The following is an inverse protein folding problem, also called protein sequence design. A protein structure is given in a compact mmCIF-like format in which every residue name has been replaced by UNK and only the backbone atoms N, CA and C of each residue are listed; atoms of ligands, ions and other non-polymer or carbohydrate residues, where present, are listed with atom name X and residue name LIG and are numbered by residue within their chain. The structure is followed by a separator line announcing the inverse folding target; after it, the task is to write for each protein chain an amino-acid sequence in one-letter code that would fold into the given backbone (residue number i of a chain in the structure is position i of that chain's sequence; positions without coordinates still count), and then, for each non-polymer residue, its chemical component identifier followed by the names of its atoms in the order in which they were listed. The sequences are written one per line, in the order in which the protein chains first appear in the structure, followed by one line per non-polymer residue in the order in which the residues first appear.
data_IF_942870166131
#
_entry.id   IF_942870166131
#
_cell.length_a   1.000
_cell.length_b   1.000
_cell.length_c   1.000
_cell.angle_alpha   90.00
_cell.angle_beta   90.00
_cell.angle_gamma   90.00
#
_symmetry.space_group_name_H-M   'P 1'
#
loop_
_entity.id
_entity.type
_entity.pdbx_description
1 polymer ?
#
# COMPACT_ATOMS: atom_id res chain seq x y z
N UNK A 1 3.46 -18.77 23.16
CA UNK A 1 3.76 -17.26 23.41
C UNK A 1 3.08 -17.32 21.64
N UNK A 2 2.16 -16.69 20.75
CA UNK A 2 1.93 -17.07 19.28
C UNK A 2 3.15 -15.62 18.89
N UNK A 3 4.04 -15.98 18.35
CA UNK A 3 4.59 -14.72 17.65
C UNK A 3 4.04 -14.48 16.50
N UNK A 4 3.46 -13.10 17.19
CA UNK A 4 2.91 -11.70 16.38
C UNK A 4 3.57 -10.72 15.74
N UNK A 5 3.26 -10.35 14.91
CA UNK A 5 4.29 -9.30 14.38
C UNK A 5 3.74 -8.34 14.31
N UNK A 6 4.80 -7.28 13.88
CA UNK A 6 4.13 -5.64 14.11
C UNK A 6 2.98 -4.88 13.84
N UNK A 7 2.57 -5.58 12.33
CA UNK A 7 1.48 -5.35 11.59
C UNK A 7 0.73 -5.66 12.11
N UNK A 8 0.36 -6.74 12.80
CA UNK A 8 -0.66 -7.06 13.62
C UNK A 8 -1.70 -5.56 14.57
N UNK A 9 -1.04 -5.02 14.86
CA UNK A 9 -1.38 -3.73 15.69
C UNK A 9 -1.95 -2.80 14.85
N UNK A 10 -0.88 -2.01 13.78
CA UNK A 10 -0.96 -1.57 12.50
C UNK A 10 -1.98 -1.59 11.94
N UNK A 11 -2.42 -2.56 11.22
CA UNK A 11 -3.46 -2.82 10.55
C UNK A 11 -4.75 -3.18 11.28
N UNK A 12 -4.98 -3.78 12.13
CA UNK A 12 -5.83 -4.36 12.92
C UNK A 12 -6.13 -5.75 12.40
N UNK A 13 -5.63 -6.58 11.94
CA UNK A 13 -5.71 -7.68 11.51
C UNK A 13 -5.01 -8.89 12.06
N UNK A 14 -5.42 -9.76 12.18
CA UNK A 14 -4.41 -11.18 12.79
C UNK A 14 -3.30 -11.35 12.49
N UNK A 15 -2.38 -12.00 12.67
CA UNK A 15 -1.54 -12.63 11.76
C UNK A 15 -2.07 -14.20 11.24
N UNK A 16 -1.32 -14.62 10.50
CA UNK A 16 -1.33 -15.63 9.76
C UNK A 16 -0.31 -16.35 9.02
N UNK A 17 -0.02 -16.84 8.50
CA UNK A 17 0.77 -18.00 7.59
C UNK A 17 0.37 -17.20 6.18
N UNK A 18 1.02 -17.51 5.23
CA UNK A 18 0.53 -16.85 3.75
C UNK A 18 -0.45 -17.94 2.81
N UNK A 19 -1.36 -17.20 2.83
CA UNK A 19 -3.04 -18.10 2.35
C UNK A 19 -2.38 -18.87 0.78
N UNK A 20 -1.08 -18.21 0.20
CA UNK A 20 -0.77 -19.15 -1.04
C UNK A 20 0.58 -19.88 -0.83
N UNK A 21 1.17 -19.87 0.31
CA UNK A 21 1.98 -21.14 0.83
C UNK A 21 1.26 -22.14 1.03
N UNK A 22 1.43 -22.93 0.38
CA UNK A 22 1.20 -24.61 0.62
C UNK A 22 1.53 -25.03 1.60
N UNK A 23 3.05 -24.59 2.34
CA UNK A 23 3.88 -24.67 3.50
C UNK A 23 2.88 -24.65 4.73
N UNK A 24 2.66 -23.54 5.11
CA UNK A 24 1.88 -22.89 5.85
C UNK A 24 3.13 -22.48 6.73
N UNK A 25 4.03 -22.06 5.97
CA UNK A 25 5.55 -21.82 7.24
C UNK A 25 5.34 -20.20 7.75
N UNK A 26 5.28 -20.33 8.93
CA UNK A 26 5.05 -18.85 10.22
C UNK A 26 6.35 -18.44 10.01
N UNK A 27 7.09 -17.61 9.58
CA UNK A 27 8.27 -17.61 10.46
C UNK A 27 8.07 -15.83 9.73
N UNK A 28 7.64 -15.10 11.18
CA UNK A 28 8.35 -13.68 12.06
C UNK A 28 9.29 -12.86 11.21
N UNK A 29 9.59 -12.20 10.51
CA UNK A 29 11.49 -11.56 9.41
C UNK A 29 11.23 -10.09 10.20
N UNK A 30 12.21 -9.92 10.38
CA UNK A 30 12.11 -8.43 10.27
C UNK A 30 11.69 -7.23 9.04
N UNK A 31 10.91 -6.37 8.98
CA UNK A 31 10.69 -5.61 7.93
C UNK A 31 12.10 -5.41 7.29
N UNK A 32 12.90 -4.85 7.41
CA UNK A 32 14.04 -4.37 6.71
C UNK A 32 14.77 -5.69 5.80
N UNK A 33 14.20 -7.21 5.77
CA UNK A 33 14.79 -8.19 5.10
C UNK A 33 14.01 -7.93 3.76
N UNK A 34 12.55 -7.51 4.14
CA UNK A 34 11.87 -7.46 2.87
C UNK A 34 12.48 -6.73 2.16
N UNK A 35 13.59 -6.71 1.28
CA UNK A 35 14.12 -5.98 0.44
C UNK A 35 13.98 -6.24 -1.58
N UNK A 36 13.27 -6.80 -1.64
CA UNK A 36 12.45 -7.48 -2.92
C UNK A 36 12.55 -6.28 -3.88
N UNK A 37 12.85 -6.04 -4.97
CA UNK A 37 12.57 -5.24 -6.22
C UNK A 37 11.15 -5.31 -6.68
N UNK A 38 10.69 -3.78 -6.74
CA UNK A 38 9.72 -4.03 -7.48
C UNK A 38 9.16 -3.13 -8.32
N UNK A 39 10.20 -3.24 -9.51
CA UNK A 39 9.60 -2.49 -10.68
C UNK A 39 8.77 -3.42 -11.42
N UNK A 40 9.18 -4.31 -11.17
CA UNK A 40 7.82 -5.18 -12.47
C UNK A 40 6.43 -4.83 -11.55
N UNK A 41 6.45 -5.00 -10.59
CA UNK A 41 5.26 -4.50 -9.75
C UNK A 41 4.47 -3.09 -9.70
N UNK A 42 5.52 -2.16 -10.21
CA UNK A 42 5.64 -0.70 -10.18
C UNK A 42 4.39 -0.57 -11.54
N UNK A 43 5.24 -1.36 -12.36
CA UNK A 43 4.90 -1.25 -14.02
C UNK A 43 3.66 -1.65 -14.18
N UNK A 44 3.67 -2.97 -13.90
CA UNK A 44 2.21 -3.59 -13.71
C UNK A 44 1.13 -3.01 -13.33
N UNK A 45 1.32 -2.24 -12.37
CA UNK A 45 0.08 -0.97 -11.69
C UNK A 45 0.33 0.32 -12.16
N UNK A 46 1.44 0.61 -12.75
CA UNK A 46 1.16 1.89 -13.50
C UNK A 46 1.59 3.32 -12.04
N UNK A 47 2.09 2.99 -11.03
CA UNK A 47 2.44 3.72 -9.86
C UNK A 47 4.17 3.74 -9.43
N UNK A 48 4.36 5.07 -8.40
CA UNK A 48 5.47 5.36 -8.35
C UNK A 48 5.90 5.36 -6.85
N UNK A 49 6.91 5.92 -6.54
CA UNK A 49 7.40 6.57 -5.38
C UNK A 49 8.06 5.54 -4.13
N UNK A 50 8.05 4.47 -4.79
CA UNK A 50 8.93 3.43 -3.64
C UNK A 50 10.03 2.38 -4.31
N UNK A 51 11.06 2.10 -3.81
CA UNK A 51 12.12 1.73 -4.11
C UNK A 51 12.14 -0.14 -4.42
N UNK A 52 12.09 -0.12 -2.80
CA UNK A 52 11.84 -1.73 -2.19
C UNK A 52 10.36 -2.04 -2.01
N UNK A 53 10.04 -3.64 -1.35
CA UNK A 53 9.55 -4.40 -0.42
C UNK A 53 8.80 -3.60 0.38
N UNK A 54 9.84 -3.32 1.15
CA UNK A 54 9.16 -2.51 3.23
C UNK A 54 8.87 -1.04 2.48
N UNK A 55 9.53 -0.45 1.66
CA UNK A 55 8.73 0.85 1.18
C UNK A 55 7.13 1.19 0.65
N UNK A 56 7.32 -0.30 0.25
CA UNK A 56 5.97 -0.93 -0.56
C UNK A 56 4.94 -1.29 0.83
N UNK A 57 5.48 -2.29 1.64
CA UNK A 57 4.66 -2.60 2.62
C UNK A 57 4.52 -1.45 3.86
N UNK A 58 5.43 -0.54 4.25
CA UNK A 58 4.83 0.49 5.03
C UNK A 58 3.76 1.97 4.54
N UNK A 59 4.00 2.37 3.09
CA UNK A 59 2.97 2.92 2.24
C UNK A 59 1.71 2.37 2.31
N UNK A 60 1.55 0.96 2.06
CA UNK A 60 -0.14 0.37 2.29
C UNK A 60 -0.36 -0.03 3.59
N UNK A 61 0.34 0.35 4.37
CA UNK A 61 0.05 0.45 5.87
C UNK A 61 -0.29 1.48 6.46
N UNK A 62 0.03 2.73 5.55
CA UNK A 62 -0.34 4.10 6.34
C UNK A 62 0.64 4.69 6.45
N UNK A 63 1.81 4.01 6.67
CA UNK A 63 2.83 4.72 7.49
C UNK A 63 3.73 5.48 6.35
N UNK A 64 3.94 7.05 6.03
CA UNK A 64 4.51 7.91 5.27
C UNK A 64 5.45 8.43 6.20
N UNK A 65 5.69 8.09 7.61
CA UNK A 65 6.41 8.88 8.45
C UNK A 65 6.73 8.00 9.17
N UNK A 66 8.12 7.89 9.50
CA UNK A 66 8.52 6.89 10.65
C UNK A 66 10.30 6.94 10.78
N UNK A 67 10.59 6.73 11.75
CA UNK A 67 12.10 6.95 11.72
C UNK A 67 12.98 5.46 11.11
N UNK A 68 14.53 6.12 10.88
CA UNK A 68 14.81 4.74 10.38
C UNK A 68 15.21 4.08 11.45
N UNK A 69 14.86 3.99 12.71
CA UNK A 69 15.33 3.53 14.09
C UNK A 69 14.28 2.96 14.16
N UNK A 70 13.13 3.10 13.80
CA UNK A 70 11.27 2.48 14.49
C UNK A 70 11.19 1.30 13.10
N UNK A 71 11.61 1.74 12.16
CA UNK A 71 11.29 0.94 10.97
C UNK A 71 12.38 -0.26 11.02
N UNK A 72 13.66 -0.34 11.35
CA UNK A 72 14.23 -1.22 11.87
C UNK A 72 13.76 -2.30 13.04
N UNK A 73 12.73 -1.65 13.99
CA UNK A 73 12.31 -2.14 15.15
C UNK A 73 10.95 -3.09 14.41
N UNK A 74 10.55 -2.83 13.71
CA UNK A 74 9.55 -3.34 12.53
C UNK A 74 9.55 -5.01 12.75
N UNK A 75 8.79 -5.74 12.96
CA UNK A 75 8.56 -7.27 12.13
C UNK A 75 6.93 -7.55 11.44
N UNK A 76 7.68 -8.75 10.49
CA UNK A 76 5.80 -8.85 9.50
C UNK A 76 6.01 -10.15 9.65
N UNK A 77 4.89 -10.87 9.58
CA UNK A 77 4.46 -12.26 9.52
C UNK A 77 4.69 -12.59 7.88
N UNK A 78 4.30 -13.42 7.87
CA UNK A 78 3.87 -14.16 5.55
C UNK A 78 2.59 -13.77 5.62
N UNK A 79 1.68 -13.69 5.99
CA UNK A 79 0.61 -13.09 5.50
C UNK A 79 0.32 -11.73 5.59
N UNK A 80 0.87 -10.45 6.24
CA UNK A 80 0.90 -9.06 6.45
C UNK A 80 1.38 -8.88 4.99
N UNK A 81 3.15 -9.47 4.89
CA UNK A 81 3.87 -9.44 3.82
C UNK A 81 3.39 -9.93 2.53
N UNK A 82 2.11 -10.81 2.19
CA UNK A 82 1.43 -11.42 1.27
C UNK A 82 0.56 -10.21 0.76
N UNK A 83 -0.29 -9.69 1.54
CA UNK A 83 -1.38 -8.17 1.92
C UNK A 83 -0.32 -7.26 1.62
N UNK A 84 0.32 -6.75 2.24
CA UNK A 84 0.91 -5.55 1.95
C UNK A 84 2.16 -5.21 0.79
N UNK A 85 2.39 -6.54 0.65
CA UNK A 85 3.94 -6.55 -0.46
C UNK A 85 3.73 -6.82 -1.52
N UNK A 86 4.69 -6.95 -2.20
CA UNK A 86 4.78 -7.61 -3.84
C UNK A 86 3.15 -8.61 -4.58
N UNK A 87 3.29 -9.51 -3.24
CA UNK A 87 1.51 -10.36 -3.65
C UNK A 87 0.90 -9.77 -3.71
N UNK A 88 0.78 -8.19 -3.13
CA UNK A 88 -0.82 -7.74 -3.48
C UNK A 88 -1.30 -7.29 -4.67
N UNK A 89 -2.48 -7.42 -4.68
CA UNK A 89 -2.96 -7.58 -6.24
C UNK A 89 -4.14 -6.46 -6.49
N UNK A 90 -4.34 -5.98 -7.43
CA UNK A 90 -5.71 -4.84 -7.18
C UNK A 90 -7.03 -5.90 -7.98
N UNK A 91 -7.79 -5.38 -6.80
CA UNK A 91 -9.11 -6.46 -7.52
C UNK A 91 -9.95 -5.93 -8.38
N UNK A 92 -10.08 -5.06 -8.46
CA UNK A 92 -10.86 -4.13 -9.36
C UNK A 92 -9.49 -3.49 -10.35
N UNK A 93 -10.22 -3.11 -11.65
CA UNK A 93 -10.02 -1.72 -12.68
C UNK A 93 -10.74 -0.73 -12.46
N UNK A 94 -11.31 -0.15 -11.42
CA UNK A 94 -12.23 1.09 -11.36
C UNK A 94 -11.12 1.85 -10.94
N UNK A 95 -11.72 3.01 -10.49
CA UNK A 95 -11.25 4.18 -9.42
C UNK A 95 -11.39 3.65 -8.32
N UNK A 96 -10.93 3.87 -7.40
CA UNK A 96 -10.90 4.02 -5.54
C UNK A 96 -10.64 5.11 -5.12
N UNK A 97 -10.28 6.49 -5.62
CA UNK A 97 -10.28 7.80 -5.44
C UNK A 97 -12.06 8.20 -4.50
N UNK A 98 -12.00 8.84 -3.39
CA UNK A 98 -13.11 9.41 -2.99
C UNK A 98 -14.12 10.08 -3.83
N UNK A 99 -14.99 10.24 -4.39
CA UNK A 99 -15.90 11.14 -4.98
C UNK A 99 -15.64 12.58 -4.84
N UNK A 100 -15.45 12.84 -3.49
CA UNK A 100 -15.06 14.52 -3.05
C UNK A 100 -13.76 14.83 -3.68
N UNK A 101 -12.78 13.58 -3.70
CA UNK A 101 -11.36 14.07 -4.54
C UNK A 101 -11.31 14.37 -6.08
N UNK A 102 -12.21 12.69 -6.42
CA UNK A 102 -12.20 12.98 -7.69
C UNK A 102 -12.38 14.00 -9.19
N UNK A 103 -12.20 13.87 -9.80
CA UNK A 103 -12.54 14.72 -10.85
C UNK A 103 -13.60 13.94 -11.94
N UNK A 104 -13.72 13.08 -11.91
CA UNK A 104 -15.03 12.21 -12.87
C UNK A 104 -15.89 12.09 -12.18
N UNK A 105 -17.13 12.36 -12.65
CA UNK A 105 -18.32 12.88 -12.17
C UNK A 105 -19.12 11.40 -11.06
N UNK A 106 -19.83 11.85 -10.54
CA UNK A 106 -20.47 10.73 -9.83
C UNK A 106 -21.21 9.56 -10.96
N UNK A 107 -20.00 8.30 -10.66
CA UNK A 107 -20.91 6.88 -11.40
C UNK A 107 -19.76 6.17 -10.72
N UNK A 108 -20.77 4.73 -10.39
CA UNK A 108 -20.28 3.77 -10.47
C UNK A 108 -18.93 3.53 -11.80
N UNK A 109 -18.04 2.73 -11.46
CA UNK A 109 -17.19 1.94 -12.17
C UNK A 109 -16.30 2.74 -12.84
N UNK A 110 -16.02 3.76 -13.11
CA UNK A 110 -15.18 4.55 -13.91
C UNK A 110 -13.68 3.97 -14.02
N UNK A 111 -13.23 3.80 -15.25
CA UNK A 111 -12.28 2.95 -15.10
C UNK A 111 -10.85 3.87 -14.55
N UNK A 112 -10.02 3.23 -13.84
CA UNK A 112 -8.79 3.67 -13.22
C UNK A 112 -7.86 3.71 -14.23
N UNK A 113 -7.08 4.49 -15.21
CA UNK A 113 -6.05 4.76 -15.88
C UNK A 113 -4.51 4.49 -15.60
N UNK A 114 -4.20 4.95 -14.22
CA UNK A 114 -3.15 4.21 -13.50
C UNK A 114 -3.16 3.98 -12.09
N UNK A 115 -2.42 3.33 -11.61
CA UNK A 115 -1.97 3.34 -10.20
C UNK A 115 -2.15 4.22 -9.03
N UNK A 116 -2.48 3.89 -7.82
CA UNK A 116 -2.00 5.18 -6.91
C UNK A 116 -0.75 5.30 -6.71
N UNK A 117 -0.18 6.27 -6.91
CA UNK A 117 1.05 6.48 -6.21
C UNK A 117 1.40 6.76 -4.69
N UNK A 118 2.72 6.67 -4.17
CA UNK A 118 2.91 6.70 -2.79
C UNK A 118 2.39 8.61 -2.47
N UNK A 119 3.13 9.57 -3.08
CA UNK A 119 2.17 10.59 -3.08
C UNK A 119 1.46 10.73 -2.68
N UNK A 120 0.53 10.47 -4.13
CA UNK A 120 -0.98 10.43 -4.31
C UNK A 120 -1.72 9.60 -2.97
N UNK A 121 -1.33 8.31 -2.39
CA UNK A 121 -2.02 8.28 -0.73
C UNK A 121 -1.67 8.87 0.11
N UNK A 122 -0.12 9.07 0.48
CA UNK A 122 0.05 9.82 1.24
C UNK A 122 -1.06 11.07 1.27
N UNK A 123 -1.04 11.97 0.20
CA UNK A 123 -2.21 13.32 0.66
C UNK A 123 -3.59 13.12 0.64
N UNK A 124 -3.85 11.87 0.31
CA UNK A 124 -5.52 11.68 1.03
C UNK A 124 -5.51 11.62 1.60
N UNK A 125 -4.82 10.00 2.44
CA UNK A 125 -4.42 9.43 3.93
C UNK A 125 -4.40 10.94 4.86
N UNK A 126 -3.41 11.62 4.58
CA UNK A 126 -2.92 13.29 5.62
C UNK A 126 -4.78 13.87 5.29
N UNK A 127 -5.04 14.10 4.71
CA UNK A 127 -6.79 14.94 4.48
C UNK A 127 -8.03 14.35 5.09
N UNK A 128 -7.74 12.98 4.73
CA UNK A 128 -9.06 12.36 5.09
C UNK A 128 -9.00 11.08 5.79
N UNK A 129 -7.96 11.22 6.63
CA UNK A 129 -7.88 9.81 7.21
C UNK A 129 -8.13 8.51 6.51
N UNK A 130 -7.96 8.63 5.42
CA UNK A 130 -8.49 7.69 4.56
C UNK A 130 -7.63 6.93 3.87
N UNK A 131 -6.84 5.51 4.13
CA UNK A 131 -5.80 4.69 3.52
C UNK A 131 -6.70 4.23 1.83
N UNK A 132 -6.05 4.53 0.93
CA UNK A 132 -5.56 4.15 -0.46
C UNK A 132 -4.58 3.51 -0.91
N UNK A 133 -4.79 1.39 -0.80
CA UNK A 133 -3.22 1.16 -0.85
C UNK A 133 -2.38 1.56 -2.59
N UNK A 134 -0.91 1.03 -2.87
CA UNK A 134 -0.66 2.08 -3.44
C UNK A 134 -1.08 0.93 -4.80
N UNK A 135 -1.09 1.29 -5.78
CA UNK A 135 -1.52 0.39 -6.85
C UNK A 135 -2.97 0.47 -7.08
N UNK A 136 -3.47 1.27 -6.08
CA UNK A 136 -5.25 0.95 -6.56
C UNK A 136 -5.34 1.95 -7.61
N UNK A 137 -6.45 1.73 -8.20
CA UNK A 137 -7.14 2.36 -9.78
C UNK A 137 -7.25 4.10 -9.28
N UNK A 138 -6.92 4.68 -10.36
CA UNK A 138 -7.18 6.07 -10.41
C UNK A 138 -7.55 6.34 -11.11
N UNK A 139 -8.67 7.48 -11.57
CA UNK A 139 -8.93 8.01 -13.05
C UNK A 139 -8.68 9.12 -12.77
N UNK A 140 -8.42 10.35 -13.30
CA UNK A 140 -7.64 11.79 -13.91
C UNK A 140 -8.32 12.00 -12.35
N UNK A 141 -7.15 12.81 -11.89
CA UNK A 141 -7.33 13.88 -10.67
C UNK A 141 -7.42 15.50 -11.12
N UNK A 142 -8.13 16.39 -10.37
CA UNK A 142 -8.40 17.25 -10.74
C UNK A 142 -6.98 18.42 -10.79
N UNK A 143 -7.26 19.51 -12.03
CA UNK A 143 -5.89 20.11 -12.30
C UNK A 143 -5.70 20.75 -10.18
N UNK A 144 -6.99 21.27 -9.79
CA UNK A 144 -6.94 21.54 -8.39
C UNK A 144 -5.93 20.63 -7.28
N UNK A 145 -6.30 19.15 -7.44
CA UNK A 145 -5.45 17.99 -6.66
C UNK A 145 -3.98 18.04 -7.03
N UNK A 146 -3.91 17.83 -8.57
CA UNK A 146 -2.43 18.76 -9.19
C UNK A 146 -1.62 19.31 -8.73
N UNK A 147 -2.17 20.99 -8.24
CA UNK A 147 -1.54 21.99 -7.39
C UNK A 147 -0.91 21.57 -5.69
N UNK A 148 -1.71 20.58 -4.85
CA UNK A 148 -1.87 20.18 -3.84
C UNK A 148 -0.65 18.89 -4.37
N UNK A 149 -0.39 18.35 -4.69
CA UNK A 149 0.94 16.96 -5.24
C UNK A 149 2.46 17.92 -5.08
N UNK A 150 2.47 19.37 -5.68
CA UNK A 150 3.64 19.67 -5.97
C UNK A 150 4.22 20.74 -5.06
N UNK A 151 4.03 20.75 -4.06
CA UNK A 151 4.25 21.54 -2.93
C UNK A 151 4.54 20.74 -1.62
#
# INVERSE_FOLDING_TARGET
MEASCSFKFIVGSPCSYDRRDRSKLFVVVPLVSCNKDVQDHKSAWCFAGVENESELILARAGIFYMSAKDIKALTICPFHRSELGFRWRRSQNTCRILDEIASHGKGKGVKGDRGVSRAISKVIFQRTGILVPLGSGVALMNPIAKKIIVV
#
